data_IF_939475755637
#
_entry.id   IF_939475755637
#
_cell.length_a   1.000
_cell.length_b   1.000
_cell.length_c   1.000
_cell.angle_alpha   90.00
_cell.angle_beta   90.00
_cell.angle_gamma   90.00
#
_symmetry.space_group_name_H-M   'P 1'
#
loop_
_entity.id
_entity.type
_entity.pdbx_description
1 polymer ?
#
# COMPACT_ATOMS: atom_id res chain seq x y z
N UNK A 1 10.22 -4.29 47.11
CA UNK A 1 9.78 -4.26 45.28
C UNK A 1 8.28 -3.98 45.49
N UNK A 2 7.84 -2.85 45.73
CA UNK A 2 6.19 -2.44 45.23
C UNK A 2 6.06 -1.92 43.52
N UNK A 3 5.66 -3.39 43.38
CA UNK A 3 5.10 -3.27 41.65
C UNK A 3 4.00 -4.73 41.48
N UNK A 4 2.78 -4.07 40.70
CA UNK A 4 2.21 -5.30 40.19
C UNK A 4 3.03 -5.85 38.91
N UNK A 5 3.21 -7.20 39.07
CA UNK A 5 3.22 -8.16 37.57
C UNK A 5 1.71 -8.47 37.10
N UNK A 6 1.67 -7.86 35.89
CA UNK A 6 0.49 -8.30 34.72
C UNK A 6 0.71 -9.18 34.12
N UNK A 7 -0.05 -10.13 33.37
CA UNK A 7 -0.02 -11.40 32.40
C UNK A 7 1.45 -11.86 32.39
N UNK A 8 1.66 -12.85 33.55
CA UNK A 8 2.55 -13.46 33.21
C UNK A 8 1.96 -14.99 33.14
N UNK A 9 2.33 -15.35 32.02
CA UNK A 9 1.72 -16.56 31.53
C UNK A 9 2.95 -17.63 31.11
N UNK A 10 2.86 -18.93 31.64
CA UNK A 10 3.82 -20.19 31.95
C UNK A 10 3.26 -20.60 31.02
N UNK A 11 3.97 -21.50 29.74
CA UNK A 11 3.57 -22.69 28.75
C UNK A 11 4.36 -23.37 28.71
N UNK A 12 3.92 -24.66 28.71
CA UNK A 12 5.07 -25.97 28.54
C UNK A 12 5.83 -25.65 26.83
N UNK A 13 7.02 -25.67 26.98
CA UNK A 13 7.58 -25.33 25.76
C UNK A 13 7.45 -26.56 24.62
N UNK A 14 7.18 -26.24 23.52
CA UNK A 14 6.81 -27.15 22.71
C UNK A 14 5.46 -27.52 22.59
N UNK A 15 3.94 -26.89 23.82
CA UNK A 15 2.62 -27.61 23.26
C UNK A 15 1.79 -27.46 22.59
N UNK A 16 2.69 -26.45 21.63
CA UNK A 16 2.03 -26.31 20.34
C UNK A 16 2.27 -27.14 19.08
N UNK A 17 3.34 -27.90 19.27
CA UNK A 17 3.91 -28.15 18.68
C UNK A 17 3.59 -30.16 18.48
N UNK A 18 3.14 -30.96 17.52
CA UNK A 18 2.97 -32.18 17.60
C UNK A 18 3.90 -32.87 16.76
N UNK A 19 4.49 -33.34 17.40
CA UNK A 19 5.80 -34.38 17.07
C UNK A 19 5.62 -36.09 17.02
N UNK A 20 5.89 -36.61 15.18
CA UNK A 20 5.09 -37.98 15.00
C UNK A 20 5.82 -38.64 15.07
N UNK A 21 5.68 -39.97 15.13
CA UNK A 21 7.18 -40.88 15.14
C UNK A 21 8.06 -40.53 16.14
N UNK A 22 7.82 -40.10 16.97
CA UNK A 22 9.45 -39.57 18.05
C UNK A 22 10.19 -41.43 18.31
N UNK A 23 10.88 -41.70 18.53
CA UNK A 23 11.71 -42.82 18.61
C UNK A 23 13.49 -41.94 19.37
N UNK A 24 14.17 -43.40 19.90
CA UNK A 24 15.43 -43.36 20.71
C UNK A 24 16.29 -42.24 19.78
N UNK A 25 15.92 -42.69 18.57
CA UNK A 25 16.99 -41.90 18.05
C UNK A 25 16.20 -40.68 16.58
N UNK A 26 15.59 -40.66 16.96
CA UNK A 26 14.53 -39.54 16.36
C UNK A 26 13.40 -39.03 17.19
N UNK A 27 13.92 -37.80 17.43
CA UNK A 27 13.14 -36.96 17.84
C UNK A 27 13.19 -35.29 18.13
N UNK A 28 12.44 -34.33 18.81
CA UNK A 28 12.74 -33.36 18.74
C UNK A 28 12.85 -33.13 20.63
N UNK A 29 13.82 -32.18 20.49
CA UNK A 29 14.61 -31.99 21.99
C UNK A 29 14.16 -29.74 22.04
N UNK A 30 12.93 -29.70 22.83
CA UNK A 30 12.53 -28.65 22.87
C UNK A 30 13.40 -27.75 24.20
N UNK A 31 14.22 -26.71 23.87
CA UNK A 31 14.38 -25.68 24.63
C UNK A 31 14.23 -24.21 25.42
N UNK A 32 14.70 -23.88 26.20
CA UNK A 32 14.41 -22.29 25.99
C UNK A 32 14.35 -21.46 24.86
N UNK A 33 13.31 -21.30 23.85
CA UNK A 33 12.84 -20.71 22.76
C UNK A 33 13.80 -21.12 21.45
N UNK A 34 14.06 -22.57 21.63
CA UNK A 34 14.54 -23.44 20.98
C UNK A 34 13.52 -24.71 20.56
N UNK A 35 14.20 -25.52 19.38
CA UNK A 35 13.60 -26.84 18.94
C UNK A 35 14.89 -27.16 18.26
N UNK A 36 15.51 -28.34 18.95
CA UNK A 36 16.54 -29.17 18.27
C UNK A 36 16.06 -30.41 17.63
N UNK A 37 15.64 -30.23 16.41
CA UNK A 37 15.29 -31.41 15.55
C UNK A 37 16.49 -32.35 15.23
N UNK A 38 16.34 -33.72 15.88
CA UNK A 38 17.40 -35.15 16.23
C UNK A 38 17.23 -35.85 15.37
N UNK A 39 17.32 -35.71 14.21
CA UNK A 39 16.86 -37.74 13.11
C UNK A 39 17.78 -38.17 12.58
N UNK A 40 18.27 -39.29 13.96
CA UNK A 40 19.62 -40.24 13.06
C UNK A 40 19.74 -41.13 12.85
N UNK A 41 17.87 -41.66 12.42
CA UNK A 41 18.00 -42.79 12.09
C UNK A 41 17.10 -42.19 10.91
N UNK A 42 16.58 -43.95 9.85
CA UNK A 42 15.75 -43.45 8.73
C UNK A 42 14.87 -44.01 8.72
N UNK A 43 14.45 -44.95 9.50
CA UNK A 43 13.66 -45.97 10.13
C UNK A 43 13.02 -45.12 11.79
N UNK A 44 11.66 -44.45 11.34
CA UNK A 44 10.64 -44.51 10.61
C UNK A 44 11.19 -43.29 9.55
N UNK A 45 10.33 -44.11 8.01
CA UNK A 45 11.05 -42.93 6.97
C UNK A 45 10.76 -41.09 6.84
N UNK A 46 9.85 -40.81 7.85
CA UNK A 46 9.32 -39.55 7.75
C UNK A 46 9.57 -39.11 9.72
N UNK A 47 9.55 -38.40 9.71
CA UNK A 47 9.67 -37.93 11.04
C UNK A 47 8.91 -36.37 10.81
N UNK A 48 7.78 -35.73 11.53
CA UNK A 48 7.01 -34.91 11.71
C UNK A 48 7.00 -34.01 12.63
N UNK A 49 7.15 -32.62 12.70
CA UNK A 49 6.77 -31.65 13.81
C UNK A 49 5.97 -30.79 13.09
N UNK A 50 4.38 -31.09 13.64
CA UNK A 50 3.61 -30.09 13.14
C UNK A 50 2.85 -28.91 14.15
N UNK A 51 2.46 -28.11 13.29
CA UNK A 51 1.83 -26.96 14.00
C UNK A 51 0.45 -26.88 13.72
N UNK A 52 -0.79 -26.08 14.18
CA UNK A 52 -2.03 -26.29 14.28
C UNK A 52 -2.69 -25.05 13.20
N UNK A 53 -1.53 -24.35 12.35
CA UNK A 53 -1.25 -23.38 11.25
C UNK A 53 -1.77 -24.19 9.68
N UNK A 54 -3.41 -23.78 9.37
CA UNK A 54 -4.01 -24.00 8.44
C UNK A 54 -3.66 -22.73 6.96
N UNK A 55 -2.93 -23.51 5.98
CA UNK A 55 -2.54 -22.74 4.64
C UNK A 55 -3.85 -23.08 3.83
N UNK A 56 -4.15 -22.03 3.06
CA UNK A 56 -5.03 -21.73 1.88
C UNK A 56 -4.89 -22.03 0.99
N UNK A 57 -5.01 -22.87 -0.16
CA UNK A 57 -4.71 -23.17 -1.29
C UNK A 57 -5.37 -21.63 -1.94
N UNK A 58 -4.10 -21.29 -3.22
CA UNK A 58 -3.65 -20.22 -3.84
C UNK A 58 -3.19 -19.12 -3.22
N UNK A 59 -2.97 -18.82 -2.04
CA UNK A 59 -2.65 -17.64 -1.11
C UNK A 59 -0.95 -17.72 -0.96
N UNK A 60 -0.64 -16.90 -0.68
CA UNK A 60 1.02 -17.00 -0.59
C UNK A 60 1.20 -16.59 0.85
N UNK A 61 2.31 -17.31 1.61
CA UNK A 61 2.88 -16.94 2.85
C UNK A 61 4.37 -16.87 2.85
N UNK A 62 5.08 -16.00 3.44
CA UNK A 62 5.88 -15.91 3.78
C UNK A 62 6.37 -16.65 5.31
N UNK A 63 7.11 -17.46 4.80
CA UNK A 63 8.20 -18.33 6.46
C UNK A 63 9.03 -17.45 6.05
N UNK A 64 9.15 -17.46 7.86
CA UNK A 64 10.76 -16.96 8.31
C UNK A 64 11.18 -18.19 9.38
N UNK A 65 12.18 -18.54 9.17
CA UNK A 65 13.03 -19.48 9.86
C UNK A 65 14.40 -18.95 10.64
N UNK A 66 14.58 -19.06 11.56
CA UNK A 66 15.54 -18.69 12.28
C UNK A 66 16.05 -19.95 12.99
N UNK A 67 17.65 -19.92 12.07
CA UNK A 67 18.64 -21.95 12.24
C UNK A 67 19.36 -21.33 13.17
N UNK A 68 19.35 -21.58 14.53
CA UNK A 68 20.36 -21.28 15.81
C UNK A 68 21.81 -22.11 14.80
N UNK A 69 21.67 -23.08 14.93
CA UNK A 69 22.68 -24.11 14.79
C UNK A 69 22.32 -24.85 13.64
N UNK A 70 23.22 -25.67 12.58
CA UNK A 70 23.28 -27.00 12.07
C UNK A 70 24.39 -27.66 12.43
N UNK A 71 24.47 -28.96 12.96
CA UNK A 71 25.43 -29.52 13.13
C UNK A 71 25.84 -30.90 11.93
N UNK A 72 24.08 -31.19 11.52
CA UNK A 72 24.41 -32.44 10.35
C UNK A 72 23.00 -32.03 9.59
N UNK A 73 23.30 -32.25 8.61
CA UNK A 73 21.93 -33.06 7.30
C UNK A 73 20.96 -31.45 6.79
N UNK A 74 19.59 -31.65 6.52
CA UNK A 74 18.81 -30.90 6.31
C UNK A 74 17.06 -31.46 6.76
N UNK A 75 16.22 -30.07 6.77
CA UNK A 75 14.88 -30.54 6.77
C UNK A 75 14.56 -29.58 5.92
N UNK A 76 13.26 -29.88 5.69
CA UNK A 76 12.09 -29.37 4.59
C UNK A 76 11.06 -29.15 5.24
N UNK A 77 10.29 -27.99 4.92
CA UNK A 77 9.17 -27.65 5.46
C UNK A 77 7.86 -27.67 4.24
N UNK A 78 6.93 -27.80 4.62
CA UNK A 78 5.70 -27.81 3.43
C UNK A 78 3.92 -28.19 4.25
N UNK A 79 3.38 -28.37 3.11
CA UNK A 79 1.79 -29.20 3.60
C UNK A 79 1.96 -30.22 2.70
N UNK A 80 0.85 -30.83 2.75
CA UNK A 80 0.80 -31.97 1.71
C UNK A 80 0.26 -31.75 0.62
N UNK A 81 0.82 -32.06 -0.56
CA UNK A 81 0.69 -31.65 -1.68
C UNK A 81 1.50 -30.08 -2.75
N UNK A 82 2.54 -29.89 -1.66
CA UNK A 82 3.34 -28.51 -2.36
C UNK A 82 4.72 -29.00 -2.59
N UNK A 83 5.48 -28.14 -3.58
CA UNK A 83 7.02 -28.19 -3.13
C UNK A 83 7.46 -28.23 -2.07
N UNK A 84 8.51 -28.54 -1.29
CA UNK A 84 9.01 -28.40 -0.38
C UNK A 84 10.22 -28.05 -0.20
N UNK A 85 10.15 -26.77 0.38
CA UNK A 85 11.53 -25.78 0.99
C UNK A 85 12.39 -26.60 1.86
N UNK A 86 13.50 -26.78 1.39
CA UNK A 86 15.12 -27.37 1.64
C UNK A 86 15.64 -26.49 3.22
N UNK A 87 16.16 -26.64 3.76
CA UNK A 87 16.88 -25.36 4.69
C UNK A 87 18.13 -26.31 5.10
N UNK A 88 19.27 -25.74 5.46
CA UNK A 88 20.43 -27.06 5.46
C UNK A 88 21.53 -25.83 5.94
N UNK A 89 21.12 -24.74 6.12
CA UNK A 89 22.36 -23.25 6.67
C UNK A 89 21.63 -22.27 7.51
N UNK A 90 22.70 -22.14 8.91
CA UNK A 90 22.10 -21.33 9.75
C UNK A 90 22.03 -20.13 9.87
N UNK A 91 20.76 -19.04 10.24
CA UNK A 91 20.69 -17.76 10.21
C UNK A 91 19.38 -17.97 9.71
N UNK A 92 18.86 -16.41 9.54
CA UNK A 92 17.33 -16.08 9.12
C UNK A 92 17.29 -16.63 7.76
N UNK A 93 16.32 -17.80 7.75
CA UNK A 93 16.18 -18.12 6.26
C UNK A 93 14.37 -17.51 5.82
N UNK A 94 14.24 -16.99 4.75
CA UNK A 94 13.14 -16.75 4.42
C UNK A 94 12.66 -17.03 3.00
N UNK A 95 11.32 -17.55 2.82
CA UNK A 95 10.93 -18.23 1.26
C UNK A 95 9.53 -17.61 1.46
N UNK A 96 9.31 -17.49 0.37
CA UNK A 96 7.69 -17.11 -0.28
C UNK A 96 7.18 -18.29 -1.01
N UNK A 97 6.73 -19.10 -0.31
CA UNK A 97 5.60 -20.31 -1.15
C UNK A 97 4.03 -20.01 -1.31
N UNK A 98 4.13 -20.27 -2.03
CA UNK A 98 2.45 -20.50 -2.83
C UNK A 98 1.49 -21.99 -2.30
N UNK A 99 0.31 -21.89 -1.44
CA UNK A 99 -0.09 -23.21 -1.60
C UNK A 99 -0.60 -22.97 -2.20
N UNK A 100 -0.60 -24.70 -2.83
CA UNK A 100 -1.21 -25.36 -3.95
C UNK A 100 -2.35 -26.23 -3.66
N UNK A 101 -2.49 -26.23 -2.05
CA UNK A 101 -3.92 -27.26 -1.08
C UNK A 101 -3.87 -26.74 0.16
N UNK A 102 -4.66 -26.65 0.31
CA UNK A 102 -4.91 -27.21 2.10
C UNK A 102 -4.38 -27.75 2.93
N UNK A 103 -3.42 -27.15 3.80
CA UNK A 103 -2.53 -28.48 4.77
C UNK A 103 -2.08 -27.56 5.80
N UNK A 104 -1.73 -28.09 7.31
CA UNK A 104 -0.84 -27.68 7.87
C UNK A 104 0.11 -27.53 7.77
N UNK A 105 0.93 -26.62 9.02
CA UNK A 105 2.33 -26.41 8.81
C UNK A 105 3.15 -27.57 8.87
N UNK A 106 4.33 -27.87 8.37
CA UNK A 106 4.74 -29.66 8.68
C UNK A 106 6.43 -29.47 8.38
N UNK A 107 7.28 -29.68 9.54
CA UNK A 107 8.91 -30.03 9.22
C UNK A 107 8.80 -31.52 9.43
N UNK A 108 9.69 -31.56 7.92
CA UNK A 108 9.98 -32.88 8.04
C UNK A 108 11.57 -33.22 7.88
N UNK A 109 12.24 -34.07 7.59
CA UNK A 109 13.10 -34.84 7.83
C UNK A 109 13.69 -34.47 5.99
N UNK A 110 14.88 -34.38 5.63
CA UNK A 110 15.25 -34.21 4.53
C UNK A 110 16.46 -35.13 3.85
N UNK A 111 17.45 -35.22 4.69
CA UNK A 111 18.43 -35.72 4.99
C UNK A 111 18.90 -36.70 5.96
N UNK A 112 19.62 -37.88 5.72
CA UNK A 112 19.91 -38.76 6.92
C UNK A 112 20.45 -37.89 8.00
N UNK A 113 20.67 -37.90 9.18
CA UNK A 113 21.57 -37.59 10.11
C UNK A 113 21.10 -36.33 10.54
N UNK A 114 20.05 -35.63 10.41
CA UNK A 114 19.50 -34.11 10.59
C UNK A 114 20.14 -34.33 12.59
N UNK A 115 20.74 -33.13 12.48
CA UNK A 115 21.32 -32.21 13.80
C UNK A 115 20.90 -30.98 14.02
N UNK A 116 20.01 -30.42 13.73
CA UNK A 116 19.53 -28.71 13.61
C UNK A 116 18.80 -28.05 14.67
N UNK A 117 19.17 -27.15 15.20
CA UNK A 117 18.70 -26.32 16.24
C UNK A 117 17.80 -25.06 15.30
N UNK A 118 16.62 -25.00 15.84
CA UNK A 118 15.58 -23.73 14.91
C UNK A 118 15.57 -23.00 16.60
N UNK A 119 15.53 -21.52 16.43
CA UNK A 119 15.00 -20.53 17.46
C UNK A 119 13.99 -20.04 17.19
N UNK A 120 13.04 -19.51 15.93
CA UNK A 120 12.23 -19.25 15.32
C UNK A 120 11.66 -19.88 14.23
N UNK A 121 10.24 -19.61 14.33
CA UNK A 121 9.34 -20.01 13.21
C UNK A 121 8.55 -19.06 13.12
N UNK A 122 7.86 -18.31 12.03
CA UNK A 122 7.03 -17.49 11.63
C UNK A 122 6.31 -17.50 10.31
N UNK A 123 5.30 -17.77 10.23
CA UNK A 123 4.50 -17.85 9.12
C UNK A 123 3.10 -16.78 8.29
N UNK A 124 3.71 -15.71 8.08
CA UNK A 124 2.55 -14.78 7.33
C UNK A 124 2.00 -14.82 6.43
N UNK A 125 0.54 -15.01 6.15
CA UNK A 125 -0.28 -14.82 5.24
C UNK A 125 0.31 -13.51 4.39
N UNK A 126 1.00 -13.69 2.91
CA UNK A 126 0.74 -12.34 2.00
C UNK A 126 -0.57 -12.30 1.72
N UNK A 127 -1.17 -11.63 1.93
CA UNK A 127 -2.41 -11.09 1.46
C UNK A 127 -1.90 -9.91 0.75
N UNK A 128 -2.85 -10.22 -0.59
CA UNK A 128 -2.32 -9.47 -2.06
C UNK A 128 -1.95 -7.96 -1.33
N UNK A 129 -0.87 -7.42 -1.54
CA UNK A 129 -0.67 -5.88 -1.45
C UNK A 129 -1.17 -4.87 -2.40
N UNK A 130 -2.28 -5.68 -3.14
CA UNK A 130 -2.88 -4.64 -4.34
C UNK A 130 -3.89 -3.76 -3.71
N UNK A 131 -4.40 -3.95 -2.62
CA UNK A 131 -6.09 -3.37 -2.03
C UNK A 131 -5.28 -2.67 -0.49
N UNK A 132 -3.92 -3.09 0.26
CA UNK A 132 -3.25 -2.57 1.48
C UNK A 132 -2.60 -0.65 1.27
N UNK A 133 -3.37 0.22 1.70
CA UNK A 133 -2.11 1.34 1.78
C UNK A 133 -1.01 1.45 2.06
N UNK A 134 -0.17 1.64 0.95
CA UNK A 134 1.41 2.18 1.21
C UNK A 134 1.58 2.82 2.45
N UNK A 135 2.89 2.85 2.66
CA UNK A 135 3.66 3.83 3.04
C UNK A 135 4.56 4.66 2.03
N UNK A 136 3.85 5.46 2.17
CA UNK A 136 4.87 6.79 1.48
C UNK A 136 5.95 7.06 2.57
N UNK A 137 7.39 7.80 2.48
CA UNK A 137 8.13 8.17 3.12
C UNK A 137 8.30 9.36 2.23
N UNK A 138 7.71 9.93 1.43
CA UNK A 138 7.73 11.15 0.59
C UNK A 138 7.87 12.97 1.39
N UNK A 139 8.90 13.19 1.30
CA UNK A 139 9.72 14.08 2.74
C UNK A 139 9.99 13.64 4.67
N UNK A 140 10.28 13.14 3.96
CA UNK A 140 11.12 12.37 5.14
C UNK A 140 10.23 11.58 6.22
N UNK A 141 9.10 11.87 6.22
CA UNK A 141 7.96 11.30 7.37
C UNK A 141 7.17 10.16 6.55
N UNK A 142 7.04 9.05 7.26
CA UNK A 142 5.92 7.69 6.82
C UNK A 142 4.65 8.39 7.37
N UNK A 143 3.98 8.22 5.98
CA UNK A 143 2.59 8.18 6.18
C UNK A 143 1.67 7.24 5.05
N UNK A 144 0.47 6.86 5.47
CA UNK A 144 -0.62 5.89 4.99
C UNK A 144 -0.83 6.38 3.80
N UNK A 145 -1.02 5.93 2.97
CA UNK A 145 -1.04 6.01 0.87
C UNK A 145 -2.14 5.28 1.01
N UNK A 146 -3.43 6.15 0.45
CA UNK A 146 -4.68 5.17 0.46
C UNK A 146 -4.89 5.69 -1.56
N UNK A 147 -4.93 4.88 -2.05
CA UNK A 147 -4.88 5.46 -4.03
C UNK A 147 -6.38 4.48 -4.56
N UNK A 148 -6.71 5.20 -5.48
CA UNK A 148 -7.95 4.45 -6.11
C UNK A 148 -7.48 3.33 -6.79
N UNK A 149 -8.07 2.52 -7.71
CA UNK A 149 -8.12 1.71 -8.68
C UNK A 149 -7.63 2.40 -9.25
N UNK A 150 -6.69 1.93 -10.20
CA UNK A 150 -5.77 2.70 -11.38
C UNK A 150 -5.48 1.37 -12.39
N UNK A 151 -5.40 1.52 -13.92
CA UNK A 151 -4.70 1.01 -14.55
C UNK A 151 -3.43 1.83 -15.43
N UNK A 152 -2.25 0.64 -15.31
CA UNK A 152 -1.39 1.37 -15.77
C UNK A 152 -1.63 1.04 -17.76
N UNK A 153 -1.95 2.20 -18.58
CA UNK A 153 -2.16 1.83 -19.90
C UNK A 153 -0.79 1.92 -21.19
N UNK A 154 0.24 1.83 -20.54
CA UNK A 154 1.70 2.16 -20.92
C UNK A 154 1.64 -0.18 -20.97
N UNK A 155 2.03 -0.89 -21.60
CA UNK A 155 1.76 -2.08 -21.66
C UNK A 155 3.53 -2.92 -21.09
N UNK A 156 4.13 -2.37 -21.32
CA UNK A 156 5.67 -2.35 -21.11
C UNK A 156 6.25 -0.79 -20.33
N UNK A 157 5.96 -1.54 -18.65
CA UNK A 157 6.31 -0.30 -17.72
C UNK A 157 7.91 0.18 -17.50
N UNK A 158 8.86 -0.85 -17.91
CA UNK A 158 10.29 -1.22 -17.17
C UNK A 158 10.80 -0.15 -18.32
N UNK A 159 11.22 -0.66 -19.59
CA UNK A 159 11.71 -0.04 -20.63
C UNK A 159 10.72 1.09 -21.15
N UNK A 160 9.80 1.27 -21.85
CA UNK A 160 8.54 1.66 -22.62
C UNK A 160 8.33 0.90 -23.59
N UNK A 161 7.50 1.07 -24.66
CA UNK A 161 7.62 0.67 -25.82
C UNK A 161 8.09 2.22 -26.98
N UNK A 162 9.78 1.86 -27.19
CA UNK A 162 10.18 2.09 -28.49
C UNK A 162 9.33 2.06 -30.09
N UNK A 163 8.72 3.23 -30.48
CA UNK A 163 8.76 3.43 -31.88
C UNK A 163 9.47 3.92 -32.63
N UNK A 164 10.09 3.20 -33.80
CA UNK A 164 11.12 3.32 -34.28
C UNK A 164 12.63 3.33 -32.85
N UNK A 165 12.80 2.14 -33.15
CA UNK A 165 14.12 1.63 -31.98
C UNK A 165 14.85 2.53 -32.23
N UNK A 166 16.04 2.75 -31.29
CA UNK A 166 17.15 3.11 -31.52
C UNK A 166 18.14 2.18 -31.23
N UNK A 167 19.37 2.43 -32.04
CA UNK A 167 19.96 1.35 -33.07
C UNK A 167 20.73 0.63 -31.48
N UNK A 168 20.68 0.79 -29.93
CA UNK A 168 20.66 0.01 -28.73
C UNK A 168 20.50 0.64 -27.92
N UNK A 169 20.38 0.05 -26.68
CA UNK A 169 20.22 0.13 -25.68
C UNK A 169 20.81 0.03 -24.44
N UNK A 170 21.26 1.00 -23.48
CA UNK A 170 21.69 0.49 -22.34
C UNK A 170 20.88 0.65 -21.18
N UNK A 171 21.25 -1.00 -20.59
CA UNK A 171 20.24 -0.85 -19.33
C UNK A 171 21.29 -0.53 -17.88
N UNK A 172 20.13 0.13 -16.96
CA UNK A 172 21.15 0.06 -15.89
C UNK A 172 20.22 -0.16 -14.67
N UNK A 173 21.10 -0.32 -13.52
CA UNK A 173 19.63 -0.31 -12.56
C UNK A 173 18.79 0.33 -12.15
N UNK A 174 17.44 0.14 -12.02
CA UNK A 174 16.28 0.54 -11.63
C UNK A 174 16.29 1.13 -10.81
N UNK A 175 15.05 1.93 -10.01
CA UNK A 175 14.53 1.80 -8.60
C UNK A 175 14.06 0.74 -7.94
N UNK A 176 13.28 -0.34 -8.39
CA UNK A 176 13.50 -1.50 -8.06
C UNK A 176 14.42 -2.71 -8.01
N UNK A 177 15.39 -2.44 -8.12
CA UNK A 177 17.04 -2.57 -8.24
C UNK A 177 17.00 -3.95 -9.33
N UNK A 178 16.42 -4.07 -9.96
CA UNK A 178 16.29 -4.78 -11.40
C UNK A 178 17.13 -4.07 -11.94
N UNK A 179 17.87 -4.15 -13.21
CA UNK A 179 18.49 -3.55 -14.27
C UNK A 179 17.62 -3.49 -15.41
N UNK A 180 16.62 -2.89 -15.58
CA UNK A 180 15.93 -2.63 -16.76
C UNK A 180 15.13 -1.29 -16.79
N UNK A 181 16.43 -0.17 -16.48
CA UNK A 181 16.08 1.03 -16.30
C UNK A 181 16.82 1.87 -17.57
N UNK A 182 16.58 2.00 -18.67
CA UNK A 182 16.67 2.51 -20.27
C UNK A 182 17.44 3.48 -19.84
N UNK A 183 19.01 3.51 -21.04
CA UNK A 183 19.87 4.74 -21.28
C UNK A 183 19.37 4.98 -23.11
N UNK A 184 18.65 5.98 -23.46
CA UNK A 184 18.29 5.45 -24.81
C UNK A 184 19.67 6.33 -25.69
N UNK A 185 20.12 5.38 -26.97
CA UNK A 185 20.98 6.12 -27.35
C UNK A 185 20.77 7.30 -28.73
N UNK A 186 20.56 8.34 -29.03
CA UNK A 186 20.63 9.24 -29.75
C UNK A 186 21.10 8.22 -31.76
N UNK A 187 20.36 7.88 -32.58
CA UNK A 187 20.92 7.65 -33.85
C UNK A 187 21.42 9.07 -35.07
N UNK A 188 20.95 10.31 -34.58
CA UNK A 188 21.11 11.58 -35.37
C UNK A 188 19.83 11.85 -36.19
N UNK A 189 18.60 10.93 -36.09
CA UNK A 189 17.27 11.06 -36.90
C UNK A 189 16.35 10.82 -35.38
N UNK A 190 15.36 12.10 -35.54
CA UNK A 190 14.08 12.21 -35.17
C UNK A 190 13.73 11.51 -34.02
N UNK A 191 12.49 12.14 -33.54
CA UNK A 191 11.86 11.73 -32.21
C UNK A 191 11.45 10.47 -32.04
N UNK A 192 11.89 10.10 -30.62
CA UNK A 192 11.79 8.60 -29.96
C UNK A 192 10.78 8.79 -29.01
N UNK A 193 9.90 7.94 -29.10
CA UNK A 193 8.82 7.74 -28.18
C UNK A 193 8.64 6.75 -27.24
N UNK A 194 8.03 6.83 -26.20
CA UNK A 194 7.96 6.04 -25.07
C UNK A 194 6.40 5.60 -25.12
N UNK A 195 5.73 4.07 -25.66
CA UNK A 195 4.85 3.98 -25.38
C UNK A 195 3.84 4.49 -26.16
N UNK A 196 2.99 3.48 -26.87
CA UNK A 196 1.76 3.09 -27.75
C UNK A 196 0.38 3.02 -27.13
N UNK A 197 -0.42 3.50 -26.98
CA UNK A 197 -1.41 3.52 -26.11
C UNK A 197 -2.15 2.97 -27.12
N UNK A 198 -2.72 1.90 -27.07
CA UNK A 198 -3.69 1.14 -28.04
C UNK A 198 -5.28 1.58 -27.46
N UNK A 199 -5.97 2.01 -28.15
CA UNK A 199 -7.25 1.99 -28.58
C UNK A 199 -8.26 2.70 -26.99
N UNK A 200 -8.46 3.59 -26.79
CA UNK A 200 -9.41 4.03 -26.11
C UNK A 200 -10.27 5.92 -26.53
N UNK A 201 -11.21 5.48 -26.54
CA UNK A 201 -12.28 6.27 -26.71
C UNK A 201 -12.46 7.26 -25.37
N UNK A 202 -11.70 8.41 -25.20
CA UNK A 202 -11.67 8.89 -23.77
C UNK A 202 -12.62 10.71 -24.05
N UNK A 203 -13.52 10.84 -22.97
CA UNK A 203 -14.44 11.93 -23.47
C UNK A 203 -14.02 13.66 -23.40
N UNK A 204 -14.03 14.40 -23.82
CA UNK A 204 -13.29 15.79 -24.05
C UNK A 204 -13.90 16.21 -22.00
N UNK A 205 -12.45 16.83 -21.88
CA UNK A 205 -12.47 17.07 -20.48
C UNK A 205 -11.54 15.94 -19.42
N UNK A 206 -11.68 14.72 -20.07
CA UNK A 206 -11.11 13.60 -19.34
C UNK A 206 -9.61 14.01 -18.90
N UNK A 207 -9.10 13.71 -18.04
CA UNK A 207 -7.97 14.07 -17.07
C UNK A 207 -6.68 12.69 -17.23
N UNK A 208 -5.61 12.46 -17.65
CA UNK A 208 -4.93 11.77 -18.11
C UNK A 208 -3.43 12.41 -17.51
N UNK A 209 -2.77 11.42 -16.82
CA UNK A 209 -1.21 11.73 -16.23
C UNK A 209 -0.32 10.56 -16.61
N UNK A 210 0.28 11.19 -16.96
CA UNK A 210 1.83 10.39 -17.35
C UNK A 210 2.71 10.45 -16.00
N UNK A 211 3.39 9.21 -15.47
CA UNK A 211 4.59 9.31 -14.71
C UNK A 211 5.58 8.75 -14.93
N UNK A 212 6.69 8.91 -14.52
CA UNK A 212 7.85 7.92 -15.03
C UNK A 212 9.17 8.15 -14.24
N UNK A 213 10.08 7.75 -13.96
CA UNK A 213 11.61 7.76 -13.41
C UNK A 213 12.46 8.19 -14.14
N UNK A 214 13.10 8.99 -13.41
CA UNK A 214 14.45 9.48 -13.99
C UNK A 214 15.91 9.67 -13.36
N UNK A 215 16.71 9.45 -13.93
CA UNK A 215 18.50 9.48 -13.58
C UNK A 215 19.13 10.11 -14.38
N UNK A 216 19.82 11.02 -13.69
CA UNK A 216 21.24 11.83 -14.60
C UNK A 216 22.20 11.29 -14.65
N UNK A 217 22.69 10.76 -15.78
CA UNK A 217 23.49 9.87 -15.49
C UNK A 217 25.42 10.27 -15.64
N UNK A 218 25.29 11.73 -16.61
CA UNK A 218 26.24 12.35 -16.90
C UNK A 218 26.20 13.89 -17.09
N UNK A 219 27.06 14.81 -16.96
CA UNK A 219 27.08 16.21 -17.33
C UNK A 219 27.98 16.52 -18.67
N UNK A 220 27.31 17.14 -19.27
CA UNK A 220 26.11 18.28 -19.96
C UNK A 220 25.28 17.20 -20.34
N UNK A 221 23.69 17.81 -19.17
CA UNK A 221 22.55 17.33 -19.41
C UNK A 221 22.13 17.94 -21.12
N UNK A 222 21.70 16.54 -21.94
CA UNK A 222 20.95 17.25 -23.08
C UNK A 222 19.41 17.04 -22.44
N UNK A 223 18.74 17.67 -22.52
CA UNK A 223 17.72 18.02 -21.68
C UNK A 223 16.68 17.25 -22.49
N UNK A 224 15.79 15.76 -22.55
CA UNK A 224 15.18 15.40 -22.87
C UNK A 224 13.86 16.45 -22.67
N UNK A 225 13.20 16.24 -23.57
CA UNK A 225 11.73 17.01 -23.36
C UNK A 225 10.96 16.06 -22.75
N UNK A 226 9.79 16.05 -21.75
CA UNK A 226 8.58 15.71 -21.78
C UNK A 226 7.60 16.25 -22.77
N UNK A 227 7.84 16.37 -23.77
CA UNK A 227 7.14 17.69 -24.32
C UNK A 227 6.84 17.12 -25.77
N UNK A 228 5.15 17.01 -26.19
CA UNK A 228 4.65 17.28 -27.24
C UNK A 228 3.93 15.58 -27.32
N UNK A 229 2.67 15.42 -26.59
CA UNK A 229 1.88 14.14 -27.38
C UNK A 229 1.53 15.05 -28.61
N UNK A 230 2.52 14.69 -29.88
CA UNK A 230 2.62 15.34 -30.68
C UNK A 230 0.95 14.67 -31.77
N UNK A 231 0.87 15.38 -32.49
CA UNK A 231 -0.57 15.41 -32.91
C UNK A 231 -0.93 14.66 -34.34
N UNK A 232 -0.17 13.90 -34.58
CA UNK A 232 -0.51 12.72 -36.02
C UNK A 232 -1.34 11.93 -35.65
N UNK A 233 -2.00 12.23 -33.97
CA UNK A 233 -2.90 11.06 -33.95
C UNK A 233 -4.63 12.09 -33.30
N UNK A 234 -4.90 12.07 -33.83
CA UNK A 234 -6.23 12.84 -33.33
C UNK A 234 -7.01 13.23 -31.74
N UNK A 235 -5.90 13.66 -30.67
CA UNK A 235 -6.37 14.09 -30.24
C UNK A 235 -5.45 15.68 -29.11
N UNK A 236 -6.12 16.23 -29.27
CA UNK A 236 -5.93 18.14 -28.65
C UNK A 236 -5.61 17.16 -27.23
N UNK A 237 -4.84 17.56 -26.32
CA UNK A 237 -4.44 18.03 -25.36
C UNK A 237 -3.81 18.85 -24.91
N UNK A 238 -4.08 19.57 -23.48
CA UNK A 238 -3.38 20.69 -22.70
C UNK A 238 -2.58 20.29 -21.40
N UNK A 239 -1.87 20.46 -21.53
CA UNK A 239 -1.39 20.34 -19.49
C UNK A 239 -1.62 20.80 -18.91
N UNK A 240 -1.91 20.32 -18.27
CA UNK A 240 -2.89 20.85 -16.43
C UNK A 240 -1.86 20.99 -15.47
N UNK A 241 -1.37 22.42 -15.18
CA UNK A 241 -0.27 22.90 -14.16
C UNK A 241 1.03 22.75 -14.52
N UNK A 242 2.22 22.48 -13.94
CA UNK A 242 3.27 22.12 -14.15
C UNK A 242 3.79 20.66 -14.04
N UNK A 243 4.72 20.05 -14.45
CA UNK A 243 5.02 19.05 -14.03
C UNK A 243 5.59 18.77 -13.19
N UNK A 244 5.51 18.01 -12.14
CA UNK A 244 5.80 17.50 -10.40
C UNK A 244 6.65 16.70 -10.68
N UNK A 245 8.10 16.97 -9.93
CA UNK A 245 9.14 16.15 -9.59
C UNK A 245 8.86 15.98 -7.99
N UNK A 246 8.89 14.32 -7.91
CA UNK A 246 9.09 13.82 -6.22
C UNK A 246 10.13 13.51 -6.12
N UNK A 247 11.51 14.14 -5.43
CA UNK A 247 12.56 13.36 -5.42
C UNK A 247 12.14 11.85 -4.90
N UNK A 248 12.41 10.63 -5.08
CA UNK A 248 12.84 9.68 -4.52
C UNK A 248 13.77 9.37 -4.31
N UNK A 249 14.92 10.16 -4.89
CA UNK A 249 16.54 8.94 -4.34
C UNK A 249 16.74 7.32 -4.01
N UNK A 250 15.91 6.90 -5.01
CA UNK A 250 15.98 5.45 -5.02
C UNK A 250 16.91 4.93 -6.12
N UNK A 251 18.21 4.91 -5.71
CA UNK A 251 19.13 4.55 -6.95
C UNK A 251 19.16 5.89 -7.16
N UNK A 252 19.32 7.00 -7.06
CA UNK A 252 19.53 7.82 -7.83
C UNK A 252 18.36 8.45 -8.98
N UNK A 253 17.43 7.95 -8.65
CA UNK A 253 16.10 8.23 -9.39
C UNK A 253 15.11 9.13 -9.00
N UNK A 254 14.71 10.10 -9.35
CA UNK A 254 13.31 10.95 -9.37
C UNK A 254 12.11 10.64 -9.95
N UNK A 255 11.24 10.76 -9.42
CA UNK A 255 9.68 10.19 -10.25
C UNK A 255 9.23 11.34 -10.25
N UNK A 256 8.75 11.63 -11.83
CA UNK A 256 8.06 12.88 -12.63
C UNK A 256 6.64 12.55 -13.18
N UNK A 257 5.70 13.15 -12.78
CA UNK A 257 4.30 13.11 -13.48
C UNK A 257 4.01 14.33 -14.08
N UNK A 258 2.86 14.72 -14.96
CA UNK A 258 2.14 15.64 -15.81
C UNK A 258 1.09 15.08 -16.35
N UNK A 259 -0.18 16.27 -15.88
CA UNK A 259 -1.15 15.63 -15.82
C UNK A 259 -1.59 16.72 -17.41
N UNK A 260 -2.59 16.11 -17.95
CA UNK A 260 -3.27 16.54 -19.57
C UNK A 260 -4.87 16.53 -19.20
N UNK A 261 -5.31 17.33 -20.18
CA UNK A 261 -6.53 17.47 -20.32
C UNK A 261 -6.91 16.97 -21.95
N UNK A 262 -7.76 16.44 -22.17
CA UNK A 262 -8.14 15.94 -23.53
C UNK A 262 -9.50 16.57 -23.93
N UNK A 263 -9.44 17.30 -24.80
CA UNK A 263 -9.86 18.54 -25.21
C UNK A 263 -10.61 18.25 -26.28
N UNK A 264 -10.63 17.20 -27.12
CA UNK A 264 -10.62 16.83 -28.16
C UNK A 264 -11.24 15.44 -27.89
N UNK A 265 -12.29 14.62 -27.40
CA UNK A 265 -12.81 13.12 -27.55
C UNK A 265 -12.75 12.63 -28.81
N UNK A 266 -12.58 12.87 -29.35
CA UNK A 266 -12.74 12.10 -31.13
C UNK A 266 -11.09 11.63 -31.22
N UNK A 267 -10.87 10.15 -30.33
CA UNK A 267 -9.61 9.92 -30.23
C UNK A 267 -9.33 8.61 -30.87
N UNK A 268 -9.09 8.58 -31.98
CA UNK A 268 -8.04 7.34 -32.84
C UNK A 268 -7.29 6.15 -31.93
N UNK A 269 -6.93 5.46 -32.20
CA UNK A 269 -6.06 4.38 -31.54
C UNK A 269 -4.90 4.16 -31.49
N UNK A 270 -4.20 5.46 -31.19
CA UNK A 270 -2.73 5.72 -31.06
C UNK A 270 -2.43 6.71 -30.31
N UNK A 271 -2.31 7.10 -29.34
CA UNK A 271 -1.85 7.63 -28.82
C UNK A 271 -0.24 7.68 -28.35
N UNK A 272 0.36 8.77 -28.52
CA UNK A 272 1.85 8.56 -28.20
C UNK A 272 2.34 9.58 -27.02
N UNK A 273 3.23 8.97 -26.07
CA UNK A 273 4.24 9.55 -25.86
C UNK A 273 5.27 9.64 -26.07
N UNK A 274 6.16 11.23 -26.30
CA UNK A 274 6.96 11.04 -27.17
C UNK A 274 8.07 11.83 -25.66
N UNK A 275 9.08 11.36 -25.70
CA UNK A 275 10.39 11.76 -24.97
C UNK A 275 11.28 12.53 -26.30
N UNK A 276 11.15 13.74 -25.98
CA UNK A 276 12.18 14.65 -27.41
C UNK A 276 13.43 14.37 -27.13
N UNK A 277 14.33 13.14 -27.91
CA UNK A 277 15.69 12.48 -27.90
C UNK A 277 16.02 14.45 -28.76
N UNK A 278 16.98 15.49 -28.89
CA UNK A 278 17.59 16.44 -29.05
C UNK A 278 18.38 16.06 -29.74
N UNK A 279 18.25 15.60 -31.44
CA UNK A 279 19.57 15.38 -32.21
C UNK A 279 20.66 15.64 -32.10
N UNK A 280 21.62 14.61 -31.92
CA UNK A 280 22.91 14.39 -31.49
C UNK A 280 23.61 13.20 -31.79
N UNK A 281 25.00 12.99 -31.61
CA UNK A 281 25.75 12.00 -32.01
C UNK A 281 26.19 11.75 -30.86
N UNK A 282 25.89 10.49 -30.06
CA UNK A 282 26.21 10.16 -28.56
C UNK A 282 24.98 9.62 -27.35
N UNK A 283 25.75 9.23 -26.58
CA UNK A 283 24.95 8.78 -25.34
C UNK A 283 23.91 9.50 -24.63
N UNK A 284 22.13 9.45 -24.65
CA UNK A 284 21.83 10.31 -23.69
C UNK A 284 22.26 10.51 -22.38
N UNK A 285 22.21 11.51 -21.51
CA UNK A 285 23.12 11.36 -20.32
C UNK A 285 21.37 11.54 -19.13
N UNK A 286 20.82 10.73 -19.65
CA UNK A 286 19.73 10.59 -18.45
C UNK A 286 18.75 9.04 -18.69
N UNK A 287 18.67 8.25 -17.89
CA UNK A 287 18.20 6.92 -17.88
C UNK A 287 16.49 7.00 -17.15
N UNK A 288 15.92 6.60 -18.03
CA UNK A 288 14.57 6.28 -17.79
C UNK A 288 13.58 4.84 -17.42
N UNK A 289 12.63 5.11 -16.21
CA UNK A 289 11.99 3.82 -16.29
C UNK A 289 10.54 4.12 -15.51
N UNK A 290 9.76 2.75 -15.15
CA UNK A 290 8.46 3.16 -14.77
C UNK A 290 7.53 3.51 -15.10
N UNK A 291 7.59 3.70 -16.91
CA UNK A 291 6.61 4.95 -17.05
C UNK A 291 5.12 4.36 -16.90
N UNK A 292 4.32 4.78 -16.75
CA UNK A 292 2.74 4.97 -16.30
C UNK A 292 1.85 6.15 -17.17
N UNK A 293 0.87 5.50 -17.65
CA UNK A 293 -0.10 6.39 -17.99
C UNK A 293 -1.63 6.16 -17.58
N UNK A 294 -2.67 6.64 -16.95
CA UNK A 294 -3.40 6.64 -15.88
C UNK A 294 -4.29 7.55 -16.10
N UNK A 295 -5.61 7.52 -16.40
CA UNK A 295 -7.03 8.17 -16.38
C UNK A 295 -6.98 8.39 -15.22
N UNK A 296 -6.91 9.71 -14.83
CA UNK A 296 -7.21 10.37 -13.42
C UNK A 296 -5.52 12.08 -13.57
N UNK A 297 -6.06 12.89 -12.53
CA UNK A 297 -5.45 13.82 -12.44
C UNK A 297 -4.54 13.89 -11.51
N UNK A 298 -3.81 12.69 -10.82
CA UNK A 298 -2.81 12.60 -10.58
C UNK A 298 -2.17 11.00 -11.02
N UNK A 299 -0.72 11.08 -10.53
CA UNK A 299 -0.01 9.74 -10.94
C UNK A 299 -0.28 9.00 -9.46
N UNK A 300 -0.27 7.30 -9.61
CA UNK A 300 -0.78 6.11 -8.40
C UNK A 300 0.29 5.92 -8.01
N UNK A 301 0.84 5.13 -7.52
CA UNK A 301 2.29 4.43 -7.46
C UNK A 301 2.24 3.13 -8.85
N UNK A 302 4.04 3.08 -9.14
CA UNK A 302 4.09 2.03 -10.14
C UNK A 302 2.91 1.18 -9.89
N UNK A 303 2.88 0.69 -11.36
CA UNK A 303 1.91 -0.14 -11.89
C UNK A 303 2.62 -0.95 -12.58
N UNK A 304 3.34 -1.91 -12.34
CA UNK A 304 4.29 -2.66 -13.60
C UNK A 304 3.50 -3.45 -14.54
N UNK A 305 4.03 -3.52 -16.18
CA UNK A 305 3.18 -4.18 -16.89
C UNK A 305 4.09 -4.84 -17.77
N UNK A 306 4.12 -5.76 -17.90
CA UNK A 306 5.00 -6.65 -19.04
C UNK A 306 3.64 -7.15 -19.99
N UNK A 307 4.21 -6.53 -21.34
CA UNK A 307 3.03 -6.75 -22.39
C UNK A 307 1.59 -6.34 -22.58
N UNK A 308 0.87 -5.90 -21.46
CA UNK A 308 -0.52 -5.78 -21.04
C UNK A 308 -0.59 -5.09 -20.21
N UNK A 309 -2.01 -4.41 -20.26
CA UNK A 309 -2.09 -3.25 -19.32
C UNK A 309 -2.70 -3.81 -17.96
N UNK A 310 -1.84 -3.51 -17.22
CA UNK A 310 -2.61 -3.78 -15.44
C UNK A 310 -3.15 -3.00 -14.58
N UNK A 311 -4.08 -3.69 -13.98
CA UNK A 311 -5.14 -2.30 -13.30
C UNK A 311 -4.80 -2.90 -11.48
N UNK A 312 -4.62 -2.28 -11.07
CA UNK A 312 -4.43 -2.33 -9.38
C UNK A 312 -5.89 -1.76 -9.02
N UNK A 313 -6.18 -2.87 -8.08
CA UNK A 313 -7.21 -2.40 -7.20
C UNK A 313 -7.58 -0.72 -6.10
N UNK A 314 -8.20 -0.39 -6.03
CA UNK A 314 -8.42 0.69 -4.77
C UNK A 314 -7.85 -0.12 -3.61
N UNK A 315 -7.23 0.64 -2.43
CA UNK A 315 -6.52 -0.04 -1.82
C UNK A 315 -8.02 0.81 -0.33
N UNK A 316 -8.08 -0.50 0.78
CA UNK A 316 -9.32 -0.53 1.16
C UNK A 316 -8.66 -0.76 2.73
N UNK A 317 -9.19 -0.08 3.83
CA UNK A 317 -9.01 0.23 5.23
C UNK A 317 -10.53 -0.11 6.12
N UNK A 318 -10.77 -1.40 6.40
CA UNK A 318 -12.42 -1.38 7.10
C UNK A 318 -11.66 -2.14 8.14
N UNK A 319 -13.16 -2.42 9.20
CA UNK A 319 -13.28 -3.47 10.04
C UNK A 319 -12.21 -2.88 11.38
N UNK A 320 -11.70 -1.73 11.46
CA UNK A 320 -10.58 -1.54 12.85
C UNK A 320 -11.84 -0.92 13.68
N UNK A 321 -11.21 -1.63 15.11
CA UNK A 321 -12.04 -0.84 16.30
C UNK A 321 -12.56 -2.11 16.93
N UNK A 322 -13.66 -1.47 17.61
CA UNK A 322 -14.73 -2.43 18.63
C UNK A 322 -15.81 -2.22 19.34
N UNK A 323 -16.70 -2.13 20.32
CA UNK A 323 -17.36 -1.07 21.66
C UNK A 323 -17.16 -1.05 22.39
N UNK A 324 -15.57 -1.64 22.62
CA UNK A 324 -15.05 -1.61 23.94
C UNK A 324 -14.03 -0.47 23.62
N UNK A 325 -13.63 0.07 22.63
CA UNK A 325 -12.77 1.00 21.82
C UNK A 325 -13.33 2.15 21.65
N UNK A 326 -14.54 2.32 21.25
CA UNK A 326 -15.12 3.15 20.69
C UNK A 326 -16.51 3.27 21.57
N UNK A 327 -16.15 4.82 22.14
CA UNK A 327 -17.40 5.13 22.97
C UNK A 327 -18.84 5.58 22.26
N UNK A 328 -19.61 5.04 21.99
CA UNK A 328 -20.83 5.92 21.26
C UNK A 328 -21.44 7.34 21.63
N UNK A 329 -21.15 7.66 23.57
CA UNK A 329 -22.35 8.76 23.82
C UNK A 329 -21.43 9.83 23.74
N UNK A 330 -19.97 9.47 23.82
CA UNK A 330 -19.15 10.61 23.94
C UNK A 330 -17.74 10.32 23.41
N UNK A 331 -16.91 11.22 22.52
CA UNK A 331 -15.54 10.96 22.36
C UNK A 331 -14.73 12.11 21.51
N UNK A 332 -14.06 11.28 20.67
CA UNK A 332 -13.18 12.39 19.71
C UNK A 332 -12.96 11.80 18.56
N UNK A 333 -12.83 11.77 17.01
CA UNK A 333 -12.58 11.38 16.24
C UNK A 333 -11.56 12.13 16.04
N UNK A 334 -10.38 11.94 15.65
CA UNK A 334 -9.20 12.45 15.02
C UNK A 334 -8.40 12.26 14.22
N UNK A 335 -8.25 13.10 13.10
CA UNK A 335 -7.36 12.43 11.57
C UNK A 335 -6.24 13.81 11.58
N UNK A 336 -5.04 13.40 11.05
CA UNK A 336 -3.78 13.84 10.17
C UNK A 336 -4.04 13.44 8.82
N UNK A 337 -4.72 13.93 7.43
CA UNK A 337 -4.97 13.67 6.81
C UNK A 337 -4.82 14.41 5.63
N UNK A 338 -4.31 14.26 4.02
CA UNK A 338 -4.52 15.22 2.85
C UNK A 338 -5.24 14.46 1.67
N UNK A 339 -5.60 15.08 1.23
CA UNK A 339 -6.29 15.01 -0.39
C UNK A 339 -5.20 14.49 -1.58
N UNK A 340 -5.21 13.13 -2.00
CA UNK A 340 -4.42 12.97 -3.18
C UNK A 340 -4.35 14.45 -4.48
N UNK A 341 -5.29 15.07 -4.44
CA UNK A 341 -6.08 15.76 -5.63
C UNK A 341 -7.02 16.63 -5.05
N UNK A 342 -6.89 17.81 -5.19
CA UNK A 342 -8.47 18.80 -5.41
C UNK A 342 -9.32 18.69 -6.36
N UNK A 343 -9.45 16.88 -7.28
CA UNK A 343 -9.81 17.05 -8.51
C UNK A 343 -11.56 16.37 -8.19
N UNK A 344 -12.01 16.56 -7.01
CA UNK A 344 -13.21 16.19 -6.89
C UNK A 344 -13.39 14.90 -6.34
N UNK A 345 -12.75 14.12 -6.03
CA UNK A 345 -12.62 12.66 -5.64
C UNK A 345 -13.21 13.28 -3.62
N UNK A 346 -14.27 12.22 -3.36
CA UNK A 346 -14.64 11.82 -1.97
C UNK A 346 -13.99 10.94 -1.63
N UNK A 347 -13.93 11.00 0.06
CA UNK A 347 -13.94 10.08 0.81
C UNK A 347 -13.98 9.97 2.05
N UNK A 348 -14.40 8.89 3.03
CA UNK A 348 -14.79 9.03 3.96
C UNK A 348 -13.95 8.59 5.44
N UNK A 349 -13.99 9.30 6.54
CA UNK A 349 -13.18 8.31 7.37
C UNK A 349 -14.58 8.38 8.63
N UNK A 350 -15.15 7.16 8.61
CA UNK A 350 -16.23 6.91 9.60
C UNK A 350 -15.85 5.84 10.56
N UNK A 351 -16.47 6.38 12.13
CA UNK A 351 -17.00 5.33 13.11
C UNK A 351 -18.18 5.53 12.92
N UNK A 352 -18.98 3.76 12.99
CA UNK A 352 -20.32 3.59 12.83
C UNK A 352 -20.65 2.40 13.19
N UNK A 353 -22.00 1.97 13.32
CA UNK A 353 -22.43 0.59 13.74
C UNK A 353 -22.90 -0.10 12.42
N UNK A 354 -21.69 -0.10 11.19
CA UNK A 354 -21.70 -1.05 10.43
C UNK A 354 -22.58 -1.19 8.99
N UNK A 355 -23.60 -0.13 9.81
CA UNK A 355 -24.98 0.33 8.98
C UNK A 355 -24.86 1.79 8.05
N UNK A 356 -24.97 2.26 6.92
CA UNK A 356 -25.30 3.07 6.24
C UNK A 356 -26.12 3.87 6.72
N UNK A 357 -25.84 5.36 7.10
CA UNK A 357 -26.41 6.42 7.44
C UNK A 357 -27.88 5.63 8.87
N UNK A 358 -26.89 5.04 9.34
CA UNK A 358 -27.96 4.60 10.85
C UNK A 358 -27.46 4.96 11.76
N UNK A 359 -26.38 4.74 12.52
CA UNK A 359 -25.58 5.43 13.84
C UNK A 359 -23.69 5.42 13.06
N UNK A 360 -23.73 7.02 13.43
CA UNK A 360 -22.39 7.54 12.46
C UNK A 360 -21.77 8.46 12.89
N UNK A 361 -20.44 8.90 12.85
CA UNK A 361 -19.80 10.05 13.32
C UNK A 361 -18.47 10.18 11.86
N UNK A 362 -18.81 10.77 11.15
CA UNK A 362 -18.21 10.96 9.70
C UNK A 362 -17.30 12.01 9.51
N UNK A 363 -16.25 11.86 8.86
CA UNK A 363 -14.99 13.33 8.32
C UNK A 363 -15.22 12.53 6.77
N UNK A 364 -15.40 13.48 6.01
CA UNK A 364 -15.50 13.90 4.78
C UNK A 364 -14.69 14.57 3.43
N UNK A 365 -13.57 14.49 2.89
CA UNK A 365 -13.03 14.76 2.08
C UNK A 365 -14.42 15.11 0.83
N UNK A 366 -14.73 16.61 1.27
CA UNK A 366 -15.49 16.51 -0.83
C UNK A 366 -14.90 17.08 -1.86
N UNK A 367 -16.06 16.66 -3.31
CA UNK A 367 -15.70 17.22 -4.51
C UNK A 367 -15.01 18.72 -4.67
N UNK A 368 -14.84 19.20 -4.07
CA UNK A 368 -14.66 20.49 -4.56
C UNK A 368 -13.74 21.96 -4.12
N UNK A 369 -14.87 22.33 -2.72
CA UNK A 369 -14.19 22.71 -2.00
C UNK A 369 -14.07 22.85 -0.08
N UNK A 370 -14.72 21.78 0.26
CA UNK A 370 -14.47 21.41 1.46
C UNK A 370 -14.82 20.05 1.71
N UNK A 371 -14.46 20.05 2.88
CA UNK A 371 -14.55 18.80 4.18
C UNK A 371 -16.11 19.15 5.17
N UNK A 372 -16.60 18.13 4.82
CA UNK A 372 -18.15 17.81 5.71
C UNK A 372 -17.63 16.99 7.24
N UNK A 373 -18.34 17.47 7.66
CA UNK A 373 -18.36 16.14 9.45
C UNK A 373 -20.17 16.04 9.22
N UNK A 374 -20.41 14.84 9.28
CA UNK A 374 -21.39 14.14 9.56
C UNK A 374 -22.04 13.44 10.78
N UNK A 375 -22.92 13.80 11.48
CA UNK A 375 -23.52 13.23 12.61
C UNK A 375 -24.77 12.36 11.74
N UNK A 376 -24.79 10.76 12.45
CA UNK A 376 -26.43 9.94 11.97
C UNK A 376 -26.55 9.42 13.23
N UNK A 377 -27.83 9.44 13.46
CA UNK A 377 -28.39 8.82 14.81
C UNK A 377 -29.60 8.47 14.83
N UNK A 378 -29.99 6.94 14.80
CA UNK A 378 -31.09 6.40 14.42
C UNK A 378 -31.34 6.88 12.79
N UNK A 379 -30.84 6.51 11.68
CA UNK A 379 -31.13 6.83 10.31
C UNK A 379 -30.91 8.30 10.36
N UNK A 380 -31.02 9.23 10.86
CA UNK A 380 -31.50 10.41 10.77
C UNK A 380 -29.81 11.14 10.83
N UNK A 381 -29.86 12.22 10.29
CA UNK A 381 -28.48 13.06 9.67
C UNK A 381 -28.59 14.35 10.91
N UNK A 382 -28.77 14.31 12.32
CA UNK A 382 -28.46 15.36 13.15
C UNK A 382 -27.76 16.92 13.03
N UNK A 383 -26.38 15.69 12.15
CA UNK A 383 -25.47 17.13 11.92
C UNK A 383 -25.00 16.88 10.99
N UNK A 384 -24.76 18.25 10.18
CA UNK A 384 -23.91 18.15 8.35
C UNK A 384 -23.32 19.49 8.27
N UNK A 385 -22.03 19.56 8.71
CA UNK A 385 -21.09 21.02 8.29
C UNK A 385 -20.48 21.08 7.35
N UNK A 386 -20.34 22.10 7.26
CA UNK A 386 -19.44 22.03 5.46
C UNK A 386 -17.94 23.19 6.26
N UNK A 387 -16.86 22.62 5.87
CA UNK A 387 -15.98 23.57 6.40
C UNK A 387 -15.16 23.86 5.05
N UNK A 388 -15.71 24.90 4.53
CA UNK A 388 -14.59 25.89 3.65
C UNK A 388 -13.50 26.19 3.74
N UNK A 389 -12.91 26.40 2.83
CA UNK A 389 -11.25 27.24 3.04
C UNK A 389 -10.07 26.30 3.80
N UNK A 390 -10.22 25.10 3.52
CA UNK A 390 -8.72 24.05 3.84
C UNK A 390 -8.29 24.38 1.95
N UNK A 391 -6.86 23.70 2.02
CA UNK A 391 -6.09 23.26 0.73
C UNK A 391 -5.86 21.81 1.51
N UNK A 392 -6.76 21.13 0.99
CA UNK A 392 -6.88 19.65 0.66
C UNK A 392 -5.87 18.75 0.85
N UNK A 393 -4.84 19.33 -0.31
CA UNK A 393 -3.57 18.83 -0.60
C UNK A 393 -2.76 18.67 0.28
N UNK A 394 -3.11 19.90 1.29
CA UNK A 394 -1.88 20.17 2.39
C UNK A 394 -2.44 18.95 3.93
N UNK A 395 -1.45 18.38 4.63
CA UNK A 395 -1.92 17.37 6.08
C UNK A 395 -2.37 18.63 6.67
N UNK A 396 -4.11 18.31 7.18
CA UNK A 396 -4.85 19.00 7.78
C UNK A 396 -4.96 18.11 9.36
N UNK A 397 -4.49 18.57 10.10
CA UNK A 397 -5.09 18.28 11.52
C UNK A 397 -6.46 18.25 12.20
N UNK A 398 -7.61 17.20 11.75
CA UNK A 398 -8.72 17.65 12.55
C UNK A 398 -9.58 16.69 13.44
N UNK A 399 -10.07 17.76 14.49
CA UNK A 399 -10.67 16.17 15.55
C UNK A 399 -12.18 16.99 15.60
N UNK A 400 -13.04 15.87 15.91
CA UNK A 400 -14.37 16.33 15.82
C UNK A 400 -15.03 15.60 17.01
N UNK A 401 -15.33 16.31 18.36
CA UNK A 401 -15.38 15.90 19.76
C UNK A 401 -17.07 15.63 19.22
N UNK A 402 -17.96 14.27 19.93
CA UNK A 402 -18.89 14.83 20.04
C UNK A 402 -19.25 14.02 21.38
N UNK A 403 -20.98 14.92 21.71
CA UNK A 403 -21.27 14.23 22.93
C UNK A 403 -22.64 14.39 23.27
N UNK A 404 -23.38 14.39 24.35
CA UNK A 404 -24.81 14.25 24.76
C UNK A 404 -25.45 15.58 24.38
N UNK A 405 -24.64 16.79 24.75
CA UNK A 405 -25.29 18.20 24.11
C UNK A 405 -24.37 18.91 22.99
N UNK A 406 -23.28 18.77 22.58
CA UNK A 406 -23.21 19.54 21.38
C UNK A 406 -21.97 18.09 20.77
N UNK A 407 -21.63 19.00 19.06
CA UNK A 407 -20.83 18.92 18.49
C UNK A 407 -19.45 19.97 18.06
N UNK A 408 -18.17 19.15 18.50
CA UNK A 408 -17.47 20.80 17.46
C UNK A 408 -16.29 19.69 16.97
N UNK A 409 -15.50 20.73 15.95
CA UNK A 409 -14.66 20.74 15.01
C UNK A 409 -13.69 21.52 15.32
N UNK A 410 -12.27 20.81 15.68
CA UNK A 410 -11.20 21.67 15.60
C UNK A 410 -10.68 21.18 14.04
N UNK A 411 -10.00 22.61 13.94
CA UNK A 411 -9.13 22.42 12.88
C UNK A 411 -7.81 23.35 12.64
N UNK A 412 -6.75 22.40 12.50
CA UNK A 412 -4.93 22.93 12.82
C UNK A 412 -4.82 23.89 13.95
N UNK A 413 -5.62 23.72 15.21
CA UNK A 413 -5.80 24.36 15.95
C UNK A 413 -6.26 25.01 16.42
N UNK A 414 -7.54 25.98 15.83
CA UNK A 414 -8.32 26.32 16.13
C UNK A 414 -10.03 25.43 15.82
N UNK A 415 -10.88 25.83 16.64
CA UNK A 415 -11.62 25.96 17.08
C UNK A 415 -13.17 26.90 15.59
N UNK A 416 -13.37 25.37 15.20
CA UNK A 416 -13.99 26.17 14.04
C UNK A 416 -15.03 25.88 13.98
N UNK A 417 -16.12 24.93 15.00
CA UNK A 417 -17.68 24.86 14.93
C UNK A 417 -17.87 24.55 16.14
N UNK A 418 -18.95 24.67 17.05
CA UNK A 418 -19.60 24.29 18.26
C UNK A 418 -21.33 24.70 17.98
N UNK A 419 -21.62 22.87 17.85
CA UNK A 419 -23.08 23.35 17.69
C UNK A 419 -23.75 22.02 18.54
N UNK A 420 -24.93 22.73 18.75
CA UNK A 420 -25.90 22.26 19.73
C UNK A 420 -26.39 21.00 18.97
N UNK A 421 -26.24 19.71 19.58
CA UNK A 421 -26.80 18.74 19.16
C UNK A 421 -26.97 17.71 20.71
N UNK A 422 -28.27 17.23 20.70
CA UNK A 422 -28.65 16.88 22.10
C UNK A 422 -28.97 15.10 21.26
N UNK A 423 -29.15 15.14 19.98
CA UNK A 423 -29.61 13.84 20.11
C UNK A 423 -27.81 12.67 19.78
N UNK A 424 -28.29 11.64 21.15
CA UNK A 424 -27.21 10.85 21.31
C UNK A 424 -27.24 9.34 20.49
N UNK A 425 -26.24 9.01 20.57
CA UNK A 425 -26.16 7.33 19.59
C UNK A 425 -26.05 6.63 21.17
N UNK A 426 -26.86 5.72 21.03
CA UNK A 426 -27.21 4.32 21.93
C UNK A 426 -25.95 3.95 22.29
N UNK A 427 -25.55 3.55 23.81
CA UNK A 427 -24.38 2.98 24.03
C UNK A 427 -24.21 2.03 23.18
N UNK A 428 -22.15 1.16 22.85
CA UNK A 428 -21.66 0.36 22.45
C UNK A 428 -22.68 0.32 20.74
N UNK A 429 -22.93 1.12 20.07
CA UNK A 429 -24.19 1.45 18.86
C UNK A 429 -22.56 1.11 17.92
N UNK A 430 -21.64 2.16 18.49
CA UNK A 430 -21.02 2.49 17.55
C UNK A 430 -19.42 1.72 18.18
N UNK A 431 -19.15 0.55 16.82
CA UNK A 431 -18.22 -0.48 17.03
C UNK A 431 -17.15 -0.87 15.57
N UNK A 432 -17.39 0.12 14.52
CA UNK A 432 -15.89 0.28 13.82
C UNK A 432 -15.79 1.54 13.46
N UNK A 433 -14.05 1.27 12.74
CA UNK A 433 -13.45 2.83 12.32
C UNK A 433 -13.61 2.31 10.43
N UNK A 434 -13.86 2.89 9.47
CA UNK A 434 -13.54 2.49 8.76
C UNK A 434 -13.14 3.43 7.85
N UNK A 435 -11.99 3.67 6.80
CA UNK A 435 -11.89 4.78 5.67
C UNK A 435 -12.86 4.52 4.81
N UNK A 436 -13.73 4.26 4.60
CA UNK A 436 -14.88 4.55 3.74
C UNK A 436 -16.65 4.99 4.39
N UNK A 437 -17.32 4.99 3.65
CA UNK A 437 -18.99 5.45 4.44
C UNK A 437 -19.37 4.99 5.33
N UNK A 438 -18.66 3.60 5.69
CA UNK A 438 -18.90 2.30 6.95
C UNK A 438 -19.42 0.87 5.94
N UNK A 439 -19.42 1.01 4.94
CA UNK A 439 -20.14 -0.27 4.53
C UNK A 439 -19.19 -0.73 2.96
N UNK A 440 -17.97 0.10 2.87
CA UNK A 440 -16.89 -0.71 1.74
C UNK A 440 -17.09 0.26 0.31
N UNK A 441 -18.43 1.60 0.50
CA UNK A 441 -18.03 2.50 -0.31
C UNK A 441 -17.97 3.24 -0.35
N UNK A 442 -17.49 4.14 -1.34
CA UNK A 442 -17.04 5.74 -1.58
C UNK A 442 -16.07 5.74 -0.22
N UNK A 443 -14.43 5.25 -0.73
CA UNK A 443 -13.34 4.98 0.45
C UNK A 443 -12.58 6.13 -0.04
N UNK A 444 -11.91 6.56 1.32
CA UNK A 444 -10.97 7.88 1.27
C UNK A 444 -9.65 7.27 0.76
N UNK A 445 -9.75 7.99 -0.38
CA UNK A 445 -8.24 8.10 -0.97
C UNK A 445 -7.43 9.71 -0.48
N UNK A 446 -6.15 9.19 -0.32
CA UNK A 446 -5.46 10.24 0.65
C UNK A 446 -4.32 10.08 1.24
N UNK A 447 -3.64 10.86 1.85
CA UNK A 447 -2.70 10.29 2.95
C UNK A 447 -3.09 10.47 3.93
N UNK A 448 -2.45 9.43 5.01
CA UNK A 448 -2.70 9.70 5.94
C UNK A 448 -1.79 9.42 7.14
N UNK A 449 -1.55 10.41 7.78
CA UNK A 449 -0.26 9.84 9.28
C UNK A 449 -1.11 10.10 10.99
N UNK A 450 -1.91 10.19 10.90
CA UNK A 450 -2.39 9.63 12.32
C UNK A 450 -3.97 9.69 12.12
N UNK A 451 -5.36 8.43 12.42
CA UNK A 451 -5.98 8.28 12.37
C UNK A 451 -6.27 7.50 14.14
N UNK A 452 -7.23 8.47 14.99
CA UNK A 452 -7.34 8.01 16.35
C UNK A 452 -8.70 8.33 17.12
N UNK A 453 -8.81 7.21 17.81
CA UNK A 453 -10.58 7.45 18.59
C UNK A 453 -10.42 7.21 20.11
N UNK A 454 -10.59 8.54 20.69
CA UNK A 454 -10.12 8.86 22.12
C UNK A 454 -12.17 8.54 22.23
N UNK A 455 -11.75 7.87 23.57
CA UNK A 455 -13.39 7.23 24.53
C UNK A 455 -13.91 8.29 25.14
N UNK A 456 -13.28 9.40 25.24
CA UNK A 456 -13.72 10.80 25.99
C UNK A 456 -13.65 11.94 25.32
N UNK A 457 -15.00 12.87 25.30
CA UNK A 457 -14.26 14.05 25.20
C UNK A 457 -13.61 14.82 25.78
N UNK A 458 -12.33 15.29 24.86
CA UNK A 458 -11.22 16.24 25.76
C UNK A 458 -11.74 17.35 25.45
N UNK A 459 -10.85 18.24 26.08
CA UNK A 459 -11.40 19.52 26.40
C UNK A 459 -11.00 20.84 25.39
N UNK A 460 -11.52 21.61 25.11
CA UNK A 460 -11.11 22.42 24.06
C UNK A 460 -9.71 22.48 24.23
N UNK A 461 -8.96 23.07 25.39
CA UNK A 461 -7.35 23.18 25.29
C UNK A 461 -6.74 21.81 24.82
N UNK A 462 -7.11 20.70 24.84
CA UNK A 462 -6.42 19.60 24.53
C UNK A 462 -6.79 19.59 23.17
N UNK A 463 -7.92 19.78 22.55
CA UNK A 463 -8.30 19.20 21.15
C UNK A 463 -7.25 20.73 20.33
N UNK A 464 -7.12 22.02 20.66
CA UNK A 464 -6.22 22.83 20.26
C UNK A 464 -4.98 22.16 20.41
N UNK A 465 -4.11 21.50 21.15
CA UNK A 465 -3.02 21.24 21.35
C UNK A 465 -2.63 20.22 20.31
N UNK A 466 -4.04 18.91 20.35
CA UNK A 466 -3.77 18.21 19.42
C UNK A 466 -4.21 18.35 17.85
N UNK A 467 -4.67 19.70 17.52
CA UNK A 467 -4.62 19.74 16.16
C UNK A 467 -3.98 21.11 15.64
N UNK A 468 -3.01 21.84 16.52
CA UNK A 468 -1.99 22.24 16.03
C UNK A 468 -0.86 21.40 14.95
N UNK A 469 -0.99 22.17 14.08
CA UNK A 469 0.20 22.09 13.31
C UNK A 469 1.77 22.37 13.77
#
# INVERSE_FOLDING_TARGET
FIGSIDNVSVKEVGQDWEVANSTVDNYVEFGDGTARLKFLNTSPATQLVSQSFSFVSGKKYKLTIDIAEVISGSFKVGFFGSDLEVFNSSGVQERIIEAIGSGVFTIFRNSQDVDITISNVSVIEITDDTNLPRIDYTGGVGHWLFEPQSTNLIITSDSGVYGNEPASEILTTSPDGTNTAVRPIPDGNSDRYTGQISGGTYATNTKITYSWYRKRISTPVIDTYVGDLQPNVLVNVTQVGSTIQVKSDINGFDRFSATFNITDGSLASNMRLYFGLIVGTGNSSVAYWGHQLEVGSFATSIIPTSGSTVTRLADAASGAGSSDLINSTSGVLYAEIAALADDGTSGYITISDGIVNNNAIRLLYHSSISVFFQKYVNGVRTTNLNINSITKTDFNKIAIRYNAIQVSVFLNGVNILNNSDTNTIAPNALNVLNFDIGTGANNFFGKTKCVAVFKEALTDAELTCLTTI
#
